data_IF_569351676013
#
_entry.id   IF_569351676013
#
_cell.length_a   1.000
_cell.length_b   1.000
_cell.length_c   1.000
_cell.angle_alpha   90.00
_cell.angle_beta   90.00
_cell.angle_gamma   90.00
#
_symmetry.space_group_name_H-M   'P 1'
#
loop_
_entity.id
_entity.type
_entity.pdbx_description
1 polymer ?
#
# COMPACT_ATOMS: atom_id res chain seq x y z
N UNK A 1 -16.16 -7.71 2.37
CA UNK A 1 -16.05 -6.17 3.83
C UNK A 1 -16.30 -4.96 2.91
N UNK A 2 -16.84 -4.09 3.14
CA UNK A 2 -16.87 -2.77 2.47
C UNK A 2 -15.65 -2.17 2.32
N UNK A 3 -15.30 -1.46 0.89
CA UNK A 3 -13.43 -0.96 0.49
C UNK A 3 -14.37 0.74 -0.02
N UNK A 4 -13.45 1.34 0.73
CA UNK A 4 -13.28 3.15 0.15
C UNK A 4 -12.33 2.98 -0.68
N UNK A 5 -12.63 3.46 -1.89
CA UNK A 5 -11.34 4.23 -2.48
C UNK A 5 -11.50 5.74 -3.35
N UNK A 6 -10.66 6.27 -3.00
CA UNK A 6 -10.51 7.69 -3.32
C UNK A 6 -8.99 7.99 -3.87
N UNK A 7 -9.07 8.79 -5.09
CA UNK A 7 -8.37 9.29 -5.85
C UNK A 7 -7.91 10.81 -6.00
N UNK A 8 -7.13 11.57 -5.50
CA UNK A 8 -7.35 12.80 -5.72
C UNK A 8 -5.84 13.03 -7.01
N UNK A 9 -6.65 14.14 -7.94
CA UNK A 9 -4.81 14.83 -8.40
C UNK A 9 -4.74 16.12 -7.98
N UNK A 10 -5.02 17.15 -7.16
CA UNK A 10 -5.18 17.92 -6.60
C UNK A 10 -5.47 17.86 -5.14
N UNK A 11 -4.84 17.41 -4.31
CA UNK A 11 -4.77 17.77 -3.14
C UNK A 11 -3.48 18.37 -1.80
N UNK A 12 -3.64 19.70 -2.09
CA UNK A 12 -3.17 20.89 -1.63
C UNK A 12 -2.19 20.30 -0.05
N UNK A 13 -1.05 19.89 0.05
CA UNK A 13 -0.17 19.44 1.51
C UNK A 13 -0.07 18.18 1.10
N UNK A 14 -0.29 17.25 0.16
CA UNK A 14 0.04 15.87 -0.06
C UNK A 14 1.15 16.13 -1.49
N UNK A 15 2.23 15.17 -1.29
CA UNK A 15 3.35 14.59 -2.31
C UNK A 15 2.92 13.13 -2.89
N UNK A 16 1.57 12.97 -3.86
CA UNK A 16 1.94 11.68 -4.04
C UNK A 16 1.72 10.74 -3.27
N UNK A 17 0.65 11.24 -2.47
CA UNK A 17 1.04 10.48 -0.94
C UNK A 17 -0.30 9.46 -1.58
N UNK A 18 0.12 7.90 -0.67
CA UNK A 18 -0.86 7.05 -0.54
C UNK A 18 -0.79 6.26 0.97
N UNK A 19 -2.31 6.73 1.00
CA UNK A 19 -2.86 5.72 2.68
C UNK A 19 -3.63 4.53 2.45
N UNK A 20 -3.18 4.07 3.26
CA UNK A 20 -3.84 2.65 3.69
C UNK A 20 -4.63 2.19 5.24
N UNK A 21 -5.95 2.41 5.05
CA UNK A 21 -6.46 2.46 6.72
C UNK A 21 -7.17 0.81 6.61
N UNK A 22 -7.15 0.42 7.58
CA UNK A 22 -7.82 -1.11 7.36
C UNK A 22 -8.59 -1.05 8.63
N UNK A 23 -9.77 -1.30 8.88
CA UNK A 23 -10.34 -0.87 9.97
C UNK A 23 -11.12 -2.58 10.45
N UNK A 24 -11.12 -3.45 11.61
CA UNK A 24 -10.93 -4.49 12.16
C UNK A 24 -11.85 -4.38 13.50
N UNK A 25 -12.74 -5.82 13.63
CA UNK A 25 -13.52 -5.66 15.38
C UNK A 25 -12.26 -5.65 16.27
N UNK A 26 -11.27 -5.75 16.23
CA UNK A 26 -10.39 -5.94 17.22
C UNK A 26 -8.98 -4.86 17.51
N UNK A 27 -8.77 -4.42 16.07
CA UNK A 27 -7.54 -4.06 15.87
C UNK A 27 -8.11 -3.17 14.61
N UNK A 28 -7.02 -2.15 14.42
CA UNK A 28 -7.24 -1.27 13.53
C UNK A 28 -5.14 -0.97 12.85
N UNK A 29 -5.26 -0.28 11.91
CA UNK A 29 -4.01 -0.38 11.27
C UNK A 29 -4.17 1.22 10.05
N UNK A 30 -3.16 1.55 9.94
CA UNK A 30 -3.02 2.81 8.82
C UNK A 30 -1.29 2.51 8.55
N UNK A 31 -1.31 3.04 7.38
CA UNK A 31 0.35 2.89 6.60
C UNK A 31 -0.55 4.67 5.61
N UNK A 32 1.12 5.32 5.74
CA UNK A 32 1.22 6.00 4.58
C UNK A 32 2.66 6.36 4.20
N UNK A 33 2.81 6.76 2.85
CA UNK A 33 4.32 6.54 2.20
C UNK A 33 4.43 7.72 2.67
N UNK A 34 4.10 8.66 3.56
CA UNK A 34 4.62 10.08 4.52
C UNK A 34 5.63 9.58 5.34
N UNK A 35 5.53 8.60 5.39
CA UNK A 35 6.31 7.45 6.98
C UNK A 35 6.47 6.28 7.01
N UNK A 36 6.96 5.83 5.72
CA UNK A 36 7.20 4.42 5.00
C UNK A 36 7.63 3.57 6.03
N UNK A 37 8.39 4.07 6.60
CA UNK A 37 9.42 3.42 7.84
C UNK A 37 7.97 2.81 8.90
N UNK A 38 7.00 2.92 9.08
CA UNK A 38 5.97 2.80 10.44
C UNK A 38 5.03 2.60 9.62
N UNK A 39 4.00 1.81 10.66
CA UNK A 39 2.89 1.31 10.65
C UNK A 39 2.08 1.93 11.94
N UNK A 40 0.72 2.84 11.77
CA UNK A 40 -0.06 2.73 12.71
C UNK A 40 -1.02 2.07 13.10
N UNK A 41 -1.00 1.77 14.68
CA UNK A 41 -2.01 0.38 14.59
C UNK A 41 -2.91 0.72 16.23
N UNK A 42 -3.78 0.40 16.35
CA UNK A 42 -5.09 0.60 17.73
C UNK A 42 -5.59 -0.64 17.83
N UNK A 43 -5.61 -1.42 18.82
CA UNK A 43 -6.31 -2.07 19.19
C UNK A 43 -7.23 -2.01 20.76
N UNK A 44 -8.48 -2.89 20.32
CA UNK A 44 -9.60 -2.25 21.05
C UNK A 44 -9.71 -3.11 22.18
N UNK A 45 -8.57 -2.46 23.42
CA UNK A 45 -8.48 -2.55 24.62
C UNK A 45 -9.24 -1.53 25.84
N UNK A 46 -10.36 -2.20 26.32
CA UNK A 46 -11.51 -1.81 27.28
C UNK A 46 -12.17 -0.71 26.22
N UNK A 47 -11.77 0.79 27.08
CA UNK A 47 -12.38 2.19 26.97
C UNK A 47 -11.67 2.75 26.05
N UNK A 48 -10.61 2.79 26.39
CA UNK A 48 -9.58 3.72 26.10
C UNK A 48 -8.64 3.00 24.28
N UNK A 49 -8.50 3.72 23.81
CA UNK A 49 -8.41 3.62 22.31
C UNK A 49 -6.94 5.05 22.60
N UNK A 50 -5.55 4.24 22.09
CA UNK A 50 -4.64 4.81 21.33
C UNK A 50 -3.80 4.18 20.46
N UNK A 51 -3.68 5.10 19.50
CA UNK A 51 -2.67 4.56 18.46
C UNK A 51 -1.37 4.91 18.57
N UNK A 52 -0.70 3.87 18.26
CA UNK A 52 1.02 3.11 18.35
C UNK A 52 1.42 3.66 17.40
N UNK A 53 2.62 3.84 17.29
CA UNK A 53 3.66 3.92 16.23
C UNK A 53 4.68 3.15 16.30
N UNK A 54 4.36 1.76 15.34
CA UNK A 54 5.58 0.68 15.00
C UNK A 54 6.49 0.94 14.00
N UNK A 55 7.86 0.96 14.77
CA UNK A 55 8.62 1.28 13.52
C UNK A 55 9.10 -0.11 12.51
N UNK A 56 8.48 -0.35 11.33
CA UNK A 56 8.83 -1.44 10.87
C UNK A 56 10.31 -1.73 10.24
N UNK A 57 10.95 -2.44 10.47
CA UNK A 57 12.30 -2.76 10.04
C UNK A 57 12.77 -2.99 8.71
N UNK A 58 13.46 -2.62 7.78
CA UNK A 58 13.63 -2.76 6.07
C UNK A 58 13.86 -4.29 6.18
N UNK A 59 13.07 -5.16 5.49
CA UNK A 59 13.98 -6.40 4.61
C UNK A 59 13.65 -6.15 3.38
N UNK A 60 14.95 -5.83 2.38
CA UNK A 60 15.31 -5.71 1.60
C UNK A 60 15.60 -6.80 0.60
N UNK A 61 15.08 -7.32 -0.59
CA UNK A 61 15.60 -8.14 -1.57
C UNK A 61 16.96 -7.74 -2.07
N UNK A 62 17.55 -6.65 -2.36
CA UNK A 62 18.26 -5.92 -2.95
C UNK A 62 19.34 -4.88 -2.06
N UNK A 63 20.44 -4.61 -1.54
CA UNK A 63 20.87 -3.83 -0.72
C UNK A 63 20.15 -1.84 -1.53
N UNK A 64 19.70 -1.43 -0.32
CA UNK A 64 19.42 -0.15 -0.86
C UNK A 64 20.73 0.63 -0.28
N UNK A 65 20.70 1.85 -1.91
CA UNK A 65 21.73 2.75 -1.65
C UNK A 65 21.73 3.42 -0.36
N UNK A 66 21.16 3.67 0.10
CA UNK A 66 21.51 3.99 1.72
C UNK A 66 22.36 3.66 3.26
N UNK A 67 21.82 2.30 2.41
CA UNK A 67 22.60 1.13 3.66
C UNK A 67 21.94 0.96 4.76
N UNK A 68 20.77 1.37 5.04
CA UNK A 68 19.75 1.35 6.07
C UNK A 68 19.84 2.32 6.96
N UNK A 69 20.91 2.94 6.83
CA UNK A 69 20.63 4.06 7.93
C UNK A 69 19.56 5.08 7.37
N UNK A 70 19.60 5.39 6.45
CA UNK A 70 18.72 6.58 5.89
C UNK A 70 17.11 5.98 5.90
N UNK A 71 16.05 6.52 5.29
CA UNK A 71 14.79 6.29 5.45
C UNK A 71 14.55 5.48 4.00
N UNK A 72 13.81 4.65 3.90
CA UNK A 72 13.35 4.05 2.77
C UNK A 72 12.71 4.80 1.75
N UNK A 73 13.07 5.73 0.85
CA UNK A 73 12.38 6.26 -0.07
C UNK A 73 11.88 5.74 -1.04
N UNK A 74 11.15 6.32 -2.37
CA UNK A 74 10.33 5.95 -3.39
C UNK A 74 11.37 4.85 -4.53
N UNK A 75 12.66 5.85 -4.85
CA UNK A 75 13.49 5.13 -5.02
C UNK A 75 13.93 3.81 -5.05
N UNK A 76 13.97 3.06 -3.69
CA UNK A 76 14.52 2.62 -3.15
C UNK A 76 13.21 1.36 -3.51
N UNK A 77 11.70 1.54 -3.41
CA UNK A 77 10.77 0.59 -3.58
C UNK A 77 10.61 0.65 -4.98
N UNK A 78 10.92 1.80 -5.78
CA UNK A 78 11.28 0.80 -7.24
C UNK A 78 12.46 -0.23 -7.59
N UNK A 79 13.72 -0.12 -6.95
CA UNK A 79 14.71 -1.20 -7.10
C UNK A 79 14.25 -2.15 -6.42
N UNK A 80 13.50 -2.12 -5.09
CA UNK A 80 13.07 -3.55 -4.70
C UNK A 80 12.07 -4.09 -6.08
N UNK A 81 11.27 -4.02 -6.28
CA UNK A 81 10.04 -4.44 -7.47
C UNK A 81 11.06 -4.79 -8.75
N UNK A 82 12.10 -3.98 -9.11
CA UNK A 82 12.57 -4.67 -10.29
C UNK A 82 13.39 -5.95 -9.45
N UNK A 83 13.89 -5.69 -8.67
CA UNK A 83 14.93 -7.10 -7.89
C UNK A 83 14.01 -7.93 -8.10
N UNK A 84 12.33 -7.96 -7.31
CA UNK A 84 11.50 -8.37 -7.12
C UNK A 84 11.11 -9.30 -8.78
N UNK A 85 11.05 -8.66 -9.43
CA UNK A 85 10.77 -9.00 -11.46
C UNK A 85 12.30 -10.27 -11.74
N UNK A 86 13.22 -9.11 -11.40
CA UNK A 86 14.10 -10.23 -11.78
C UNK A 86 14.52 -11.46 -11.29
N UNK A 87 14.19 -11.58 -9.86
CA UNK A 87 13.94 -12.59 -8.90
C UNK A 87 13.04 -13.81 -9.71
N UNK A 88 11.87 -13.49 -10.19
CA UNK A 88 10.82 -14.29 -10.62
C UNK A 88 11.00 -14.81 -12.12
N UNK A 89 11.80 -13.97 -12.52
CA UNK A 89 12.42 -14.71 -13.85
C UNK A 89 13.31 -15.49 -14.07
N UNK A 90 14.42 -15.64 -12.84
CA UNK A 90 15.10 -16.48 -13.07
C UNK A 90 14.91 -17.75 -12.11
N UNK A 91 13.65 -17.95 -11.50
CA UNK A 91 13.10 -18.87 -10.60
C UNK A 91 13.84 -18.51 -8.94
N UNK A 92 14.82 -17.43 -8.82
CA UNK A 92 14.98 -16.76 -6.97
C UNK A 92 13.86 -17.03 -6.38
N UNK A 93 14.29 -17.44 -4.98
CA UNK A 93 13.28 -17.09 -4.09
C UNK A 93 12.95 -15.46 -3.73
N UNK A 94 11.93 -15.21 -3.96
CA UNK A 94 11.83 -13.75 -3.10
C UNK A 94 10.27 -13.83 -2.04
N UNK A 95 10.43 -12.83 -1.05
CA UNK A 95 9.74 -13.16 0.41
C UNK A 95 8.45 -12.02 -0.52
N UNK A 96 8.55 -11.34 -1.18
CA UNK A 96 7.16 -10.92 -2.42
C UNK A 96 7.16 -10.99 -3.59
N UNK A 97 6.03 -10.67 -4.18
CA UNK A 97 5.78 -11.50 -5.37
C UNK A 97 5.65 -10.07 -6.34
N UNK A 98 5.63 -10.23 -7.68
CA UNK A 98 5.16 -9.11 -7.88
C UNK A 98 3.72 -9.05 -8.10
N UNK A 99 2.77 -8.39 -8.92
CA UNK A 99 1.88 -7.74 -9.14
C UNK A 99 1.45 -9.11 -10.45
N UNK A 100 0.52 -9.72 -10.48
CA UNK A 100 0.05 -10.48 -11.25
C UNK A 100 -1.00 -10.05 -12.16
N UNK A 101 -0.87 -11.16 -13.59
CA UNK A 101 -1.85 -10.37 -14.81
C UNK A 101 -3.44 -10.26 -14.33
N UNK A 102 -3.68 -11.34 -13.14
CA UNK A 102 -5.14 -11.35 -12.52
C UNK A 102 -5.43 -10.30 -11.64
N UNK A 103 -4.20 -10.06 -11.07
CA UNK A 103 -4.72 -8.57 -9.99
C UNK A 103 -4.63 -7.91 -10.95
N UNK A 104 -3.72 -7.15 -12.18
CA UNK A 104 -4.03 -6.37 -12.50
C UNK A 104 -5.50 -6.22 -13.43
N UNK A 105 -5.77 -7.48 -14.14
CA UNK A 105 -6.79 -7.00 -14.59
C UNK A 105 -8.06 -6.50 -13.51
N UNK A 106 -7.85 -7.55 -12.24
CA UNK A 106 -9.21 -6.99 -11.53
C UNK A 106 -8.93 -5.86 -10.81
N UNK A 107 -7.77 -4.97 -10.81
CA UNK A 107 -7.58 -3.61 -10.31
C UNK A 107 -8.17 -2.49 -11.61
N UNK A 108 -8.19 -2.83 -13.02
CA UNK A 108 -8.84 -3.06 -13.99
C UNK A 108 -10.13 -2.47 -13.76
N UNK A 109 -10.39 -3.25 -13.72
CA UNK A 109 -12.03 -3.73 -13.48
C UNK A 109 -13.07 -2.70 -12.51
N UNK A 110 -11.86 -2.57 -11.07
CA UNK A 110 -12.51 -1.44 -10.60
C UNK A 110 -12.27 -0.03 -10.59
N UNK A 111 -11.25 0.18 -11.67
CA UNK A 111 -11.19 1.48 -11.82
C UNK A 111 -12.20 1.88 -12.79
N UNK A 112 -12.54 0.57 -14.12
CA UNK A 112 -13.29 1.03 -14.84
C UNK A 112 -14.95 1.28 -14.50
N UNK A 113 -15.32 0.40 -13.26
CA UNK A 113 -16.51 0.06 -13.03
C UNK A 113 -16.43 1.68 -11.78
N UNK A 114 -15.53 2.30 -11.52
CA UNK A 114 -15.94 3.36 -10.80
C UNK A 114 -15.64 4.72 -11.59
N UNK A 115 -15.09 4.54 -12.89
CA UNK A 115 -15.67 5.42 -13.84
C UNK A 115 -16.53 5.09 -14.68
N UNK A 116 -17.83 4.27 -14.85
CA UNK A 116 -18.99 3.65 -15.36
C UNK A 116 -19.68 4.66 -13.89
N UNK A 117 -19.65 4.15 -12.83
CA UNK A 117 -20.28 4.77 -11.50
C UNK A 117 -20.44 6.01 -11.54
N UNK A 118 -19.04 6.57 -11.57
CA UNK A 118 -19.62 7.94 -11.82
C UNK A 118 -19.81 8.96 -13.26
N UNK A 119 -19.68 8.29 -14.14
CA UNK A 119 -20.61 8.34 -15.60
C UNK A 119 -21.96 8.87 -15.33
N UNK A 120 -22.74 7.60 -14.96
CA UNK A 120 -23.91 7.17 -15.13
C UNK A 120 -24.77 7.58 -13.69
N UNK A 121 -23.77 7.95 -12.55
CA UNK A 121 -24.16 8.03 -11.34
C UNK A 121 -25.19 7.03 -10.79
N UNK A 122 -24.94 6.36 -10.76
CA UNK A 122 -25.19 4.46 -10.33
C UNK A 122 -24.45 4.03 -9.43
N UNK A 123 -24.70 3.27 -8.36
CA UNK A 123 -23.53 1.90 -8.36
C UNK A 123 -23.70 0.60 -9.69
N UNK A 124 -22.43 0.61 -9.59
CA UNK A 124 -22.32 -0.67 -10.45
C UNK A 124 -21.68 -2.05 -10.13
N UNK A 125 -22.39 -2.69 -10.23
CA UNK A 125 -21.39 -4.13 -9.84
C UNK A 125 -20.34 -4.57 -10.72
N UNK A 126 -19.58 -5.17 -9.95
CA UNK A 126 -18.37 -5.60 -10.71
C UNK A 126 -18.47 -7.13 -11.21
#
# INVERSE_FOLDING_TARGET
FPMQMEMKRMAPGCTNTVEYEIYGLNMSARFTTDDPNAVRYTQAVGREQAWARLVVGQKTLYPVITGGIFEFGFSDSLLQMFAAYVSELRGLPCDFGCFTPAEAEMSHHLLTGALEAYAQRRVVTL
#
